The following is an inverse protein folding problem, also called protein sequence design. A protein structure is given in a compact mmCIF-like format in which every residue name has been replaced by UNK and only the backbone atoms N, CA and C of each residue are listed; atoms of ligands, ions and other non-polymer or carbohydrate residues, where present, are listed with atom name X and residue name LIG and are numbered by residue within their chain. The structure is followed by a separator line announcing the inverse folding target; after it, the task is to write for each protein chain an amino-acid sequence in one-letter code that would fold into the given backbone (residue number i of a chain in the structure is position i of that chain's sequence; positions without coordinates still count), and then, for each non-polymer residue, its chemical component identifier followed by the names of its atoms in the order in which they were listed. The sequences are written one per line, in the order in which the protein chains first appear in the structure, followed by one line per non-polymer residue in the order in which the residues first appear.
data_IF_072693919782
#
_entry.id   IF_072693919782
#
_cell.length_a   1.000
_cell.length_b   1.000
_cell.length_c   1.000
_cell.angle_alpha   90.00
_cell.angle_beta   90.00
_cell.angle_gamma   90.00
#
_symmetry.space_group_name_H-M   'P 1'
#
loop_
_entity.id
_entity.type
_entity.pdbx_description
1 polymer ?
#
# COMPACT_ATOMS: atom_id res chain seq x y z
N UNK A 1 -7.72 -17.67 6.42
CA UNK A 1 -7.29 -18.23 5.37
C UNK A 1 -6.76 -17.17 3.84
N UNK A 2 -8.29 -16.40 3.75
CA UNK A 2 -7.58 -15.02 2.14
C UNK A 2 -6.33 -13.97 2.59
N UNK A 3 -6.63 -13.76 3.92
CA UNK A 3 -5.39 -13.04 4.22
C UNK A 3 -4.17 -13.65 4.03
N UNK A 4 -3.73 -14.89 4.59
CA UNK A 4 -2.18 -15.56 4.87
C UNK A 4 -1.84 -15.32 3.35
N UNK A 5 -2.81 -15.94 2.40
CA UNK A 5 -2.78 -16.35 0.91
C UNK A 5 -2.38 -14.90 -0.04
N UNK A 6 -2.81 -13.45 0.43
CA UNK A 6 -2.54 -12.59 -0.43
C UNK A 6 -1.19 -12.04 0.66
N UNK A 7 -0.52 -12.52 1.66
CA UNK A 7 0.65 -12.20 2.55
C UNK A 7 1.46 -12.99 1.42
N UNK A 8 1.51 -14.21 1.26
CA UNK A 8 2.38 -14.86 0.44
C UNK A 8 2.43 -14.52 -0.92
N UNK A 9 1.48 -14.15 -1.51
CA UNK A 9 1.27 -13.66 -2.81
C UNK A 9 1.98 -12.44 -3.15
N UNK A 10 2.13 -11.39 -2.56
CA UNK A 10 3.19 -10.50 -2.62
C UNK A 10 4.39 -10.59 -2.31
N UNK A 11 4.35 -11.36 -1.68
CA UNK A 11 5.96 -11.98 -1.35
C UNK A 11 6.65 -13.09 -2.35
N UNK A 12 5.97 -13.72 -2.74
CA UNK A 12 6.57 -14.73 -4.61
C UNK A 12 6.50 -13.88 -5.22
N UNK A 13 5.55 -13.09 -5.89
CA UNK A 13 5.23 -12.87 -7.09
C UNK A 13 6.15 -11.54 -7.57
N UNK A 14 6.74 -10.53 -7.20
CA UNK A 14 7.56 -9.61 -7.49
C UNK A 14 9.03 -10.68 -7.05
N UNK A 15 9.36 -11.18 -6.62
CA UNK A 15 10.45 -12.18 -6.16
C UNK A 15 10.50 -13.27 -7.34
N UNK A 16 9.11 -14.00 -7.95
CA UNK A 16 9.16 -14.39 -9.07
C UNK A 16 9.50 -13.59 -10.49
N UNK A 17 9.30 -12.35 -10.30
CA UNK A 17 9.37 -11.87 -11.74
C UNK A 17 10.58 -10.94 -12.05
N UNK A 18 11.39 -11.04 -10.62
CA UNK A 18 12.74 -10.34 -10.47
C UNK A 18 13.50 -12.04 -11.44
N UNK A 19 13.23 -13.20 -10.83
CA UNK A 19 13.57 -14.80 -11.10
C UNK A 19 13.49 -14.69 -12.98
N UNK A 20 12.23 -14.38 -13.75
CA UNK A 20 11.77 -14.42 -14.74
C UNK A 20 12.77 -13.68 -15.75
N UNK A 21 12.82 -12.06 -15.08
CA UNK A 21 13.50 -11.13 -15.30
C UNK A 21 15.36 -11.44 -16.02
N UNK A 22 15.80 -12.21 -14.94
CA UNK A 22 17.02 -12.71 -15.56
C UNK A 22 17.54 -13.92 -15.92
N UNK A 23 16.40 -14.57 -15.89
CA UNK A 23 15.96 -16.12 -16.44
C UNK A 23 16.13 -15.60 -18.30
N UNK A 24 15.60 -15.02 -18.12
CA UNK A 24 15.35 -13.96 -19.86
C UNK A 24 16.38 -13.74 -20.31
N UNK A 25 17.02 -12.43 -20.23
CA UNK A 25 18.03 -11.57 -20.15
C UNK A 25 18.88 -12.72 -20.54
N UNK A 26 19.61 -13.95 -19.76
CA UNK A 26 20.49 -15.33 -19.82
C UNK A 26 19.94 -15.76 -20.88
N UNK A 27 18.57 -16.16 -20.95
CA UNK A 27 18.31 -17.24 -22.65
C UNK A 27 18.57 -16.47 -23.51
N UNK A 28 18.72 -15.49 -23.58
CA UNK A 28 19.04 -14.10 -24.72
C UNK A 28 20.66 -14.47 -25.33
N UNK A 29 21.47 -14.61 -24.45
CA UNK A 29 22.49 -14.80 -24.21
C UNK A 29 23.29 -16.52 -25.02
N UNK A 30 21.87 -17.55 -24.41
CA UNK A 30 22.64 -18.65 -25.38
C UNK A 30 22.29 -19.27 -26.30
N UNK A 31 22.13 -18.58 -27.23
CA UNK A 31 22.10 -18.56 -28.80
C UNK A 31 21.04 -19.23 -28.92
N UNK A 32 20.28 -19.60 -28.48
CA UNK A 32 18.63 -20.48 -28.42
C UNK A 32 17.73 -19.58 -29.49
N UNK A 33 17.17 -20.49 -30.55
CA UNK A 33 16.47 -20.42 -31.49
C UNK A 33 14.97 -19.20 -31.14
N UNK A 34 14.59 -19.79 -30.01
CA UNK A 34 13.17 -18.75 -29.55
C UNK A 34 13.27 -17.02 -29.13
N UNK A 35 13.90 -16.26 -30.47
CA UNK A 35 14.21 -14.96 -29.93
C UNK A 35 12.73 -14.26 -29.76
N UNK A 36 11.84 -14.67 -30.35
CA UNK A 36 10.56 -13.86 -30.30
C UNK A 36 10.06 -13.97 -28.43
N UNK A 37 9.91 -15.11 -28.46
CA UNK A 37 9.51 -16.14 -26.95
C UNK A 37 9.95 -15.05 -26.05
N UNK A 38 11.70 -15.06 -25.83
CA UNK A 38 12.36 -14.50 -24.98
C UNK A 38 12.35 -12.83 -24.64
N UNK A 39 12.68 -12.24 -25.67
CA UNK A 39 12.06 -10.73 -25.71
C UNK A 39 10.57 -10.75 -25.33
N UNK A 40 9.61 -11.34 -25.47
CA UNK A 40 8.79 -10.99 -25.12
C UNK A 40 8.45 -11.39 -23.49
N UNK A 41 8.84 -12.25 -23.09
CA UNK A 41 9.35 -12.58 -21.15
C UNK A 41 10.07 -11.37 -21.07
N UNK A 42 11.05 -11.21 -21.27
CA UNK A 42 11.84 -9.64 -20.96
C UNK A 42 11.14 -9.04 -20.70
N UNK A 43 10.03 -8.06 -22.00
CA UNK A 43 9.61 -6.66 -21.77
C UNK A 43 8.37 -6.97 -20.91
N UNK A 44 7.84 -8.55 -20.90
CA UNK A 44 6.90 -8.45 -19.68
C UNK A 44 7.56 -8.80 -18.29
N UNK A 45 8.58 -9.14 -18.02
CA UNK A 45 8.86 -9.27 -16.65
C UNK A 45 9.80 -7.73 -16.01
N UNK A 46 10.26 -7.35 -17.24
CA UNK A 46 10.49 -5.79 -16.78
C UNK A 46 9.12 -4.68 -16.88
N UNK A 47 8.41 -5.30 -17.13
CA UNK A 47 7.02 -4.29 -16.77
C UNK A 47 6.39 -4.67 -15.41
N UNK A 48 6.71 -6.08 -14.65
CA UNK A 48 6.15 -6.24 -13.88
C UNK A 48 7.76 -5.73 -13.13
N UNK A 49 8.34 -5.79 -12.42
CA UNK A 49 9.64 -5.15 -12.15
C UNK A 49 10.17 -3.65 -12.12
N UNK A 50 9.61 -3.18 -13.00
CA UNK A 50 9.37 -1.77 -12.90
C UNK A 50 8.23 -1.18 -12.32
N UNK A 51 7.50 -1.57 -11.90
CA UNK A 51 6.46 -1.35 -11.25
C UNK A 51 6.42 -2.00 -9.58
N UNK A 52 6.98 -2.75 -9.61
CA UNK A 52 7.16 -3.13 -7.56
C UNK A 52 8.32 -2.18 -7.76
N UNK A 53 9.46 -2.50 -8.07
CA UNK A 53 10.80 -1.65 -7.93
C UNK A 53 10.44 -0.02 -7.99
N UNK A 54 9.75 0.51 -8.47
CA UNK A 54 9.47 1.38 -9.05
C UNK A 54 8.61 2.36 -7.64
N UNK A 55 8.10 1.50 -7.22
CA UNK A 55 7.14 2.00 -5.89
C UNK A 55 7.88 2.43 -4.37
N UNK A 56 9.23 1.39 -4.38
CA UNK A 56 10.33 2.20 -3.67
C UNK A 56 11.64 3.04 -4.13
N UNK A 57 11.47 2.99 -5.47
CA UNK A 57 12.53 4.33 -6.06
C UNK A 57 11.78 5.43 -6.04
N UNK A 58 10.64 5.41 -6.54
CA UNK A 58 9.64 6.40 -7.07
C UNK A 58 8.55 6.83 -5.93
N UNK A 59 8.87 8.04 -5.24
CA UNK A 59 7.87 8.59 -3.65
C UNK A 59 7.03 8.88 -4.67
N UNK A 60 5.59 7.55 -5.10
CA UNK A 60 4.40 7.83 -5.40
C UNK A 60 3.57 7.28 -4.05
N UNK A 61 2.71 8.05 -3.52
CA UNK A 61 1.20 8.00 -2.37
C UNK A 61 0.26 6.76 -3.32
N UNK A 62 0.41 7.11 -4.26
CA UNK A 62 -0.84 6.50 -5.28
C UNK A 62 -0.46 5.64 -6.39
N UNK A 63 -1.28 5.11 -6.90
CA UNK A 63 -1.35 4.73 -8.37
C UNK A 63 -2.84 4.72 -8.91
N UNK A 64 -2.78 4.51 -10.45
CA UNK A 64 -4.37 4.02 -10.82
C UNK A 64 -4.62 3.20 -10.54
N UNK A 65 -6.30 2.43 -10.46
CA UNK A 65 -6.39 1.20 -10.36
C UNK A 65 -5.85 0.42 -11.07
N UNK A 66 -6.32 0.29 -12.27
CA UNK A 66 -6.18 -0.63 -13.79
C UNK A 66 -4.65 -0.43 -14.12
N UNK A 67 -3.21 0.41 -13.79
CA UNK A 67 -2.14 0.12 -14.17
C UNK A 67 -2.24 0.16 -16.18
N UNK A 68 -3.21 1.15 -16.65
CA UNK A 68 -3.50 0.52 -18.18
C UNK A 68 -2.06 0.36 -18.93
N UNK A 69 -1.08 1.46 -18.98
CA UNK A 69 0.07 0.92 -19.31
C UNK A 69 0.74 -0.11 -19.09
N UNK A 70 1.41 -0.32 -18.18
CA UNK A 70 1.78 -2.07 -17.43
C UNK A 70 0.94 -2.93 -18.26
N UNK A 71 -0.47 -2.96 -18.25
CA UNK A 71 -1.72 -4.11 -18.48
C UNK A 71 -1.52 -4.44 -19.52
N UNK A 72 -1.24 -3.15 -20.15
CA UNK A 72 -1.48 -3.05 -21.75
C UNK A 72 -0.11 -3.63 -22.26
N UNK A 73 1.25 -3.55 -22.16
CA UNK A 73 2.39 -3.65 -22.25
C UNK A 73 2.21 -5.57 -22.30
N UNK A 74 2.24 -5.55 -20.62
CA UNK A 74 2.14 -7.13 -20.28
C UNK A 74 1.45 -8.09 -21.49
N UNK A 75 0.06 -7.46 -21.92
CA UNK A 75 -0.76 -8.51 -22.73
C UNK A 75 -0.26 -8.74 -24.16
N UNK A 76 -0.18 -7.72 -24.76
CA UNK A 76 0.57 -7.29 -25.64
C UNK A 76 2.28 -8.27 -25.72
N UNK A 77 2.92 -8.32 -25.33
CA UNK A 77 4.12 -9.29 -24.71
C UNK A 77 3.61 -10.37 -24.76
N UNK A 78 3.07 -10.79 -23.92
CA UNK A 78 2.26 -12.43 -23.80
C UNK A 78 1.81 -12.84 -25.24
N UNK A 79 0.80 -11.68 -25.97
CA UNK A 79 0.52 -11.93 -27.47
C UNK A 79 1.56 -12.22 -28.44
N UNK A 80 2.82 -11.51 -27.96
CA UNK A 80 4.02 -11.70 -29.09
C UNK A 80 4.76 -13.03 -28.41
N UNK A 81 4.68 -13.12 -27.06
CA UNK A 81 5.07 -14.83 -26.85
C UNK A 81 4.56 -15.50 -27.40
N UNK A 82 2.97 -15.90 -27.58
CA UNK A 82 2.08 -16.73 -28.15
C UNK A 82 2.42 -16.69 -29.84
N UNK A 83 2.39 -15.84 -30.77
CA UNK A 83 2.96 -15.93 -32.00
C UNK A 83 4.40 -16.74 -31.58
N UNK A 84 5.00 -16.26 -31.40
CA UNK A 84 6.76 -16.53 -31.57
C UNK A 84 6.69 -18.18 -30.74
N UNK A 85 5.20 -18.90 -30.29
CA UNK A 85 5.68 -20.02 -29.80
C UNK A 85 4.89 -20.89 -30.90
N UNK A 86 4.30 -20.46 -32.17
CA UNK A 86 4.06 -21.14 -33.26
C UNK A 86 5.16 -20.70 -34.48
N UNK A 87 6.03 -20.32 -34.85
CA UNK A 87 7.29 -19.85 -34.97
C UNK A 87 8.31 -20.37 -35.20
N UNK A 88 8.60 -20.52 -33.83
CA UNK A 88 10.20 -20.99 -33.34
C UNK A 88 10.41 -21.96 -32.61
N UNK A 89 11.14 -22.90 -32.46
CA UNK A 89 11.48 -23.72 -31.65
C UNK A 89 10.60 -23.45 -30.19
N UNK A 90 9.74 -24.96 -29.51
CA UNK A 90 9.10 -24.79 -28.37
C UNK A 90 9.34 -24.36 -26.94
N UNK A 91 10.03 -23.40 -26.76
CA UNK A 91 10.18 -23.23 -24.76
C UNK A 91 9.06 -23.60 -24.12
N UNK A 92 9.01 -24.49 -23.11
CA UNK A 92 7.70 -24.58 -22.69
C UNK A 92 7.94 -24.03 -20.84
N UNK A 93 9.61 -23.44 -20.51
CA UNK A 93 9.96 -22.97 -19.14
C UNK A 93 9.50 -21.41 -19.81
N UNK A 94 9.81 -20.60 -21.03
CA UNK A 94 9.42 -19.04 -21.35
C UNK A 94 8.06 -19.11 -21.29
N UNK A 95 7.26 -20.69 -21.62
CA UNK A 95 5.75 -20.01 -21.67
C UNK A 95 5.13 -20.33 -20.52
N UNK A 96 5.39 -21.17 -19.69
CA UNK A 96 5.06 -21.28 -17.90
C UNK A 96 5.20 -20.00 -17.64
N UNK A 97 6.29 -19.75 -17.47
CA UNK A 97 6.83 -18.62 -16.68
C UNK A 97 6.01 -17.12 -17.04
N UNK A 98 5.88 -16.97 -18.80
CA UNK A 98 5.24 -15.73 -19.09
C UNK A 98 3.34 -15.91 -18.64
N UNK A 99 2.79 -17.51 -18.58
CA UNK A 99 1.69 -17.56 -18.47
C UNK A 99 2.11 -16.81 -16.88
N UNK A 100 2.38 -17.50 -16.01
CA UNK A 100 2.48 -17.26 -14.94
C UNK A 100 2.29 -15.60 -14.54
N UNK A 101 3.48 -15.29 -14.77
CA UNK A 101 3.98 -13.57 -14.87
C UNK A 101 2.08 -13.07 -15.23
N UNK A 102 1.56 -13.17 -16.37
CA UNK A 102 -0.04 -12.63 -16.77
C UNK A 102 -1.23 -12.98 -15.22
N UNK A 103 -0.88 -14.16 -15.48
CA UNK A 103 -2.60 -14.34 -14.17
C UNK A 103 -2.06 -13.89 -13.12
N UNK A 104 -0.84 -13.82 -12.60
CA UNK A 104 -0.14 -12.96 -11.36
C UNK A 104 -0.56 -11.68 -11.43
N UNK A 105 -0.39 -11.11 -12.27
CA UNK A 105 -0.55 -9.78 -13.06
C UNK A 105 -1.94 -9.19 -12.69
N UNK A 106 -2.67 -10.02 -12.92
CA UNK A 106 -4.00 -10.33 -13.36
C UNK A 106 -4.90 -10.49 -11.75
N UNK A 107 -4.25 -11.33 -10.98
CA UNK A 107 -4.29 -11.63 -9.67
C UNK A 107 -3.80 -10.35 -8.69
N UNK A 108 -2.99 -9.72 -8.70
CA UNK A 108 -2.44 -8.48 -8.18
C UNK A 108 -3.51 -7.04 -8.45
N UNK A 109 -3.87 -6.95 -9.70
CA UNK A 109 -4.58 -5.99 -9.93
C UNK A 109 -6.42 -6.22 -9.35
N UNK A 110 -6.40 -7.59 -9.49
CA UNK A 110 -8.01 -7.68 -9.46
C UNK A 110 -8.54 -8.36 -8.05
N UNK A 111 -7.34 -9.25 -7.47
CA UNK A 111 -7.64 -9.76 -5.95
C UNK A 111 -7.08 -9.32 -4.95
N UNK A 112 -5.58 -9.08 -4.83
CA UNK A 112 -4.60 -8.52 -4.16
C UNK A 112 -4.89 -7.49 -3.84
N UNK A 113 -4.96 -5.98 -4.62
CA UNK A 113 -5.40 -5.03 -4.68
C UNK A 113 -6.40 -4.10 -3.89
N UNK A 114 -7.33 -5.39 -4.16
CA UNK A 114 -8.94 -5.05 -3.67
C UNK A 114 -9.14 -5.43 -1.97
N UNK A 115 -9.68 -4.38 -1.98
CA UNK A 115 -10.37 -5.38 -0.37
C UNK A 115 -11.70 -5.49 -0.62
N UNK A 116 -12.40 -6.55 0.78
CA UNK A 116 -13.69 -6.67 0.49
C UNK A 116 -14.59 -5.35 0.73
N UNK A 117 -15.74 -4.99 0.54
CA UNK A 117 -16.72 -4.19 1.00
C UNK A 117 -16.46 -3.57 2.07
N UNK A 118 -15.87 -2.57 2.86
CA UNK A 118 -15.48 -2.36 4.05
C UNK A 118 -16.77 -2.05 4.83
N UNK A 119 -16.63 -2.37 6.06
CA UNK A 119 -17.67 -1.67 6.87
C UNK A 119 -17.29 0.02 7.52
N UNK A 120 -18.88 0.15 7.12
CA UNK A 120 -18.68 1.90 7.13
C UNK A 120 -19.54 2.58 8.44
N UNK A 121 -20.36 1.45 9.05
CA UNK A 121 -20.78 1.73 10.09
C UNK A 121 -20.27 2.72 10.81
N UNK A 122 -18.78 2.52 11.52
CA UNK A 122 -18.42 3.64 12.81
C UNK A 122 -17.96 4.59 12.30
N UNK A 123 -17.12 4.40 10.93
CA UNK A 123 -16.59 5.60 10.69
C UNK A 123 -16.81 6.54 8.92
N UNK A 124 -18.30 6.61 9.43
CA UNK A 124 -19.50 7.20 8.54
C UNK A 124 -19.82 8.77 8.88
N UNK A 125 -19.57 9.56 7.67
CA UNK A 125 -19.62 10.89 7.87
C UNK A 125 -20.69 11.23 9.00
N UNK A 126 -20.86 12.16 9.44
CA UNK A 126 -21.87 12.74 10.63
C UNK A 126 -21.46 12.12 12.05
N UNK A 127 -21.03 10.56 12.32
CA UNK A 127 -20.63 10.14 13.37
C UNK A 127 -19.63 11.19 14.12
N UNK A 128 -19.93 10.56 15.26
CA UNK A 128 -18.54 11.04 16.44
C UNK A 128 -17.53 9.73 16.04
N UNK A 129 -16.37 9.95 16.16
CA UNK A 129 -15.30 9.29 16.04
C UNK A 129 -15.23 8.58 17.31
N UNK A 130 -15.44 7.18 17.57
CA UNK A 130 -15.57 6.48 18.99
C UNK A 130 -14.00 6.86 19.46
N UNK A 131 -14.12 6.45 20.88
CA UNK A 131 -12.99 6.76 21.56
C UNK A 131 -12.28 5.50 21.82
N UNK A 132 -10.89 5.19 21.39
CA UNK A 132 -10.20 4.39 21.50
C UNK A 132 -8.66 4.64 21.76
N UNK A 133 -7.78 3.74 22.65
CA UNK A 133 -6.38 4.09 22.84
C UNK A 133 -5.40 3.51 22.06
N UNK A 134 -4.67 4.47 22.39
CA UNK A 134 -2.87 4.47 21.63
C UNK A 134 -1.69 4.44 22.20
N UNK A 135 -0.66 4.37 22.05
CA UNK A 135 0.74 4.30 22.41
C UNK A 135 1.29 5.18 21.93
N UNK A 136 2.03 6.32 22.43
CA UNK A 136 3.09 6.99 22.27
C UNK A 136 4.63 6.36 22.14
N UNK A 137 5.66 6.91 21.60
CA UNK A 137 6.95 6.29 21.45
C UNK A 137 7.34 5.71 23.10
N UNK A 138 6.85 6.21 24.25
CA UNK A 138 7.10 6.03 25.24
C UNK A 138 6.00 5.04 26.05
N UNK A 139 5.43 4.02 25.15
CA UNK A 139 4.34 3.58 25.84
C UNK A 139 3.17 4.00 26.89
N UNK A 140 3.01 5.88 26.72
CA UNK A 140 1.92 6.33 27.17
C UNK A 140 0.70 6.34 26.69
N UNK A 141 -0.32 5.90 27.38
CA UNK A 141 -1.41 6.00 26.62
C UNK A 141 -2.07 7.11 26.36
N UNK A 142 -2.36 7.24 25.39
CA UNK A 142 -3.13 8.42 24.59
C UNK A 142 -4.44 8.21 24.22
N UNK A 143 -5.30 8.59 24.51
CA UNK A 143 -6.53 8.27 24.36
C UNK A 143 -7.47 9.29 22.93
N UNK A 144 -8.31 8.60 22.42
CA UNK A 144 -8.58 9.43 21.13
C UNK A 144 -9.58 10.90 21.48
N UNK A 145 -9.94 10.69 22.62
CA UNK A 145 -10.84 12.17 22.89
C UNK A 145 -9.65 13.07 23.38
N UNK A 146 -8.44 13.00 23.61
CA UNK A 146 -7.52 14.08 23.70
C UNK A 146 -6.95 15.26 22.58
N UNK A 147 -7.75 14.71 21.37
CA UNK A 147 -8.02 15.77 20.09
C UNK A 147 -8.76 16.20 20.22
N UNK A 148 -10.24 16.21 20.59
CA UNK A 148 -11.09 16.92 21.09
C UNK A 148 -10.64 18.22 21.56
N UNK A 149 -11.45 19.28 20.72
CA UNK A 149 -10.96 20.60 21.03
C UNK A 149 -10.58 21.25 19.50
N UNK A 150 -10.12 20.63 19.00
CA UNK A 150 -9.49 21.36 17.60
C UNK A 150 -9.32 20.50 16.24
N UNK A 151 -9.79 20.88 14.94
CA UNK A 151 -9.84 19.65 13.98
C UNK A 151 -8.82 18.82 14.01
N UNK A 152 -8.68 17.41 13.45
CA UNK A 152 -7.82 16.34 13.75
C UNK A 152 -8.15 15.37 12.41
N UNK A 153 -6.40 15.05 11.92
CA UNK A 153 -6.66 13.72 10.87
C UNK A 153 -6.27 12.96 11.28
N UNK A 154 -6.68 12.22 11.09
CA UNK A 154 -6.60 10.79 11.64
C UNK A 154 -5.85 10.15 10.39
N UNK A 155 -4.49 9.19 9.89
CA UNK A 155 -4.18 8.63 9.07
C UNK A 155 -4.04 7.49 9.76
N UNK A 156 -4.33 6.54 9.53
CA UNK A 156 -4.28 4.92 9.90
C UNK A 156 -3.33 4.04 8.42
N UNK A 157 -2.27 3.81 8.64
CA UNK A 157 -0.65 3.31 7.93
C UNK A 157 -0.46 1.88 8.14
N UNK A 158 0.00 1.60 7.30
CA UNK A 158 -0.15 -0.35 7.31
C UNK A 158 1.42 0.09 7.94
N UNK A 159 2.31 0.48 8.31
CA UNK A 159 3.69 0.70 8.93
C UNK A 159 5.09 1.38 7.89
N UNK A 160 5.90 1.33 8.48
CA UNK A 160 7.09 1.68 7.41
C UNK A 160 7.94 1.26 6.29
N UNK A 161 7.25 -0.12 6.22
CA UNK A 161 7.91 -1.17 5.43
C UNK A 161 6.92 -0.90 3.67
N UNK A 162 6.08 0.14 3.78
CA UNK A 162 4.87 0.02 2.86
C UNK A 162 5.13 1.77 2.14
N UNK A 163 5.90 1.18 0.79
CA UNK A 163 6.27 2.53 0.04
C UNK A 163 5.06 3.82 -0.08
N UNK A 164 3.89 3.13 -0.58
CA UNK A 164 2.80 3.77 -0.75
C UNK A 164 2.54 5.01 0.76
N UNK A 165 2.67 3.99 1.70
CA UNK A 165 2.32 4.89 2.99
C UNK A 165 3.44 5.64 3.36
N UNK A 166 4.59 5.18 2.98
CA UNK A 166 5.61 6.30 3.18
C UNK A 166 6.13 7.34 2.59
N UNK A 167 5.65 7.05 1.05
CA UNK A 167 5.05 8.63 0.24
C UNK A 167 3.98 9.27 0.61
N UNK A 168 2.83 8.78 1.24
CA UNK A 168 1.91 9.77 1.81
C UNK A 168 2.03 10.79 2.82
N UNK A 169 2.63 10.01 3.64
CA UNK A 169 3.24 10.66 5.23
C UNK A 169 4.30 11.53 4.45
N UNK A 170 5.03 11.47 3.61
CA UNK A 170 6.15 12.31 2.66
C UNK A 170 5.49 13.75 2.20
N UNK A 171 4.23 13.68 1.72
CA UNK A 171 3.51 14.27 0.71
C UNK A 171 2.78 15.09 2.00
N UNK A 172 1.54 14.96 2.87
CA UNK A 172 1.32 15.74 3.99
C UNK A 172 2.10 15.81 5.44
N UNK A 173 3.36 15.57 5.00
CA UNK A 173 4.51 16.20 6.05
C UNK A 173 5.12 17.71 5.55
N UNK A 174 4.75 17.73 3.49
CA UNK A 174 4.83 19.34 3.00
C UNK A 174 4.34 19.81 3.25
N UNK A 175 2.82 19.50 3.91
CA UNK A 175 2.19 20.47 3.80
C UNK A 175 1.48 20.98 5.67
N UNK A 176 2.69 20.33 6.07
CA UNK A 176 2.91 20.54 7.62
C UNK A 176 2.41 22.04 8.41
N UNK A 177 3.16 23.14 7.41
CA UNK A 177 3.00 24.38 7.68
C UNK A 177 1.69 24.64 7.71
N UNK A 178 0.78 24.34 6.61
CA UNK A 178 -0.68 24.40 6.01
C UNK A 178 -1.83 24.41 7.09
N UNK A 179 -1.37 22.66 7.48
CA UNK A 179 -2.10 22.22 9.05
C UNK A 179 -2.20 23.12 9.89
N UNK A 180 -0.81 23.46 10.63
CA UNK A 180 -0.65 23.89 11.83
C UNK A 180 -1.28 25.55 11.97
N UNK A 181 -0.99 26.08 10.47
CA UNK A 181 -1.13 27.51 10.68
C UNK A 181 -3.25 27.48 10.88
N UNK A 182 -3.71 26.06 10.60
CA UNK A 182 -5.37 25.48 10.74
C UNK A 182 -5.84 25.39 12.14
N UNK A 183 -4.23 24.89 13.02
CA UNK A 183 -4.33 24.65 14.37
C UNK A 183 -4.94 22.97 14.16
N UNK A 184 -4.91 22.32 12.96
CA UNK A 184 -4.93 20.94 12.91
C UNK A 184 -4.00 19.87 13.71
N UNK A 185 -4.82 19.39 14.19
CA UNK A 185 -3.78 17.94 14.46
C UNK A 185 -3.84 16.97 13.55
N UNK A 186 -2.83 16.43 13.00
CA UNK A 186 -1.80 15.27 12.45
C UNK A 186 -1.70 14.16 13.35
N UNK A 187 -2.03 12.72 13.29
CA UNK A 187 -2.39 11.19 13.75
C UNK A 187 -1.71 10.44 13.03
N UNK A 188 -1.05 9.80 12.57
CA UNK A 188 -0.08 9.19 12.40
C UNK A 188 -0.37 7.97 13.21
N UNK A 189 -1.23 7.19 12.82
CA UNK A 189 -1.11 5.69 13.39
C UNK A 189 -0.81 4.53 13.28
N UNK A 190 -0.36 3.57 12.98
CA UNK A 190 0.01 2.25 12.86
C UNK A 190 0.23 0.90 13.58
N UNK A 191 0.28 0.33 13.55
CA UNK A 191 0.31 -0.92 14.64
C UNK A 191 2.40 -1.80 14.27
N UNK A 192 2.74 -0.95 13.78
CA UNK A 192 4.45 -1.41 13.59
C UNK A 192 5.17 -0.90 15.06
N UNK A 193 6.18 -1.54 15.30
CA UNK A 193 6.71 -1.52 16.55
C UNK A 193 7.35 -0.34 16.85
N UNK A 194 7.09 0.28 18.30
CA UNK A 194 7.27 2.02 18.72
C UNK A 194 8.16 2.33 18.11
N UNK A 195 9.79 1.56 18.27
CA UNK A 195 10.89 2.19 17.51
C UNK A 195 10.67 2.48 16.24
N UNK A 196 9.73 1.91 15.37
CA UNK A 196 9.68 2.71 13.82
C UNK A 196 8.91 3.95 13.70
N UNK A 197 8.00 3.99 14.55
CA UNK A 197 6.83 5.02 14.79
C UNK A 197 7.83 5.87 15.27
N UNK A 198 8.63 6.05 16.50
CA UNK A 198 9.78 6.90 16.71
C UNK A 198 10.86 7.40 16.04
N UNK A 199 11.26 6.37 14.93
CA UNK A 199 12.08 6.63 13.73
C UNK A 199 11.57 7.48 12.89
N UNK A 200 10.43 7.27 12.62
CA UNK A 200 9.49 8.17 11.88
C UNK A 200 9.35 9.50 12.21
N UNK A 201 9.36 9.62 13.56
CA UNK A 201 8.99 10.86 14.19
C UNK A 201 10.30 12.08 13.93
N UNK A 202 11.43 11.51 14.37
CA UNK A 202 12.70 11.51 13.85
C UNK A 202 13.05 12.53 12.62
N UNK A 203 12.58 11.48 11.41
CA UNK A 203 12.89 11.59 10.26
C UNK A 203 12.21 12.58 9.71
N UNK A 204 10.89 12.70 9.75
CA UNK A 204 10.28 13.94 9.47
C UNK A 204 10.16 15.16 10.08
N UNK A 205 10.18 14.83 11.23
CA UNK A 205 10.62 16.44 12.58
C UNK A 205 9.63 16.97 11.70
N UNK A 206 8.27 16.88 12.12
CA UNK A 206 7.13 17.72 12.57
C UNK A 206 6.05 17.67 13.70
N UNK A 207 5.42 18.23 13.58
CA UNK A 207 4.75 18.41 14.77
C UNK A 207 3.49 17.22 14.91
N UNK A 208 3.60 16.21 14.30
CA UNK A 208 2.84 15.23 14.11
C UNK A 208 2.63 14.02 15.43
N UNK A 209 2.10 13.56 15.71
CA UNK A 209 1.51 12.88 16.51
C UNK A 209 1.77 11.20 15.71
N UNK A 210 2.61 10.71 16.15
CA UNK A 210 3.13 9.26 15.67
C UNK A 210 2.83 8.14 16.73
N UNK A 211 1.73 7.66 16.72
CA UNK A 211 1.21 6.88 17.52
C UNK A 211 1.13 5.65 16.96
N UNK A 212 1.01 4.37 18.10
CA UNK A 212 1.27 2.69 17.76
C UNK A 212 -0.09 2.28 18.12
N UNK A 213 -0.79 1.74 17.36
CA UNK A 213 -1.82 1.15 17.94
C UNK A 213 -1.40 -0.22 18.09
N UNK A 214 -1.27 -0.78 19.67
CA UNK A 214 -0.45 -1.91 19.95
C UNK A 214 -1.80 -3.12 19.84
N UNK A 215 -1.12 -3.83 19.03
CA UNK A 215 -2.00 -5.37 18.56
C UNK A 215 -3.15 -5.14 18.18
N UNK A 216 -3.50 -3.82 17.40
CA UNK A 216 -4.46 -3.45 16.30
C UNK A 216 -5.96 -3.09 17.09
N UNK A 217 -5.68 -3.14 18.13
CA UNK A 217 -7.00 -2.92 19.37
C UNK A 217 -7.74 -1.73 18.23
N UNK A 218 -7.03 -0.14 18.56
CA UNK A 218 -8.55 0.53 17.91
C UNK A 218 -8.46 0.08 15.96
N UNK A 219 -7.91 -0.81 15.47
CA UNK A 219 -7.96 -1.02 13.80
C UNK A 219 -9.50 -2.11 14.42
N UNK A 220 -9.18 -2.73 15.24
CA UNK A 220 -10.16 -3.72 15.89
C UNK A 220 -11.59 -3.35 15.61
N UNK A 221 -11.51 -2.31 16.84
CA UNK A 221 -12.90 -1.49 16.86
C UNK A 221 -13.16 -0.28 15.74
N UNK A 222 -12.52 -0.01 15.30
CA UNK A 222 -12.80 1.13 14.02
C UNK A 222 -13.14 -0.04 12.77
N UNK A 223 -13.27 -1.09 12.91
CA UNK A 223 -13.62 -2.27 11.61
C UNK A 223 -12.91 -2.06 10.20
N UNK A 224 -11.03 -1.59 10.78
CA UNK A 224 -10.54 -1.02 9.84
C UNK A 224 -9.36 -1.95 9.82
N UNK A 225 -9.20 -3.36 10.47
CA UNK A 225 -8.16 -4.42 10.86
C UNK A 225 -7.86 -5.02 9.37
N UNK A 226 -6.62 -5.13 9.01
CA UNK A 226 -6.24 -6.31 8.07
C UNK A 226 -5.60 -7.15 8.46
N UNK A 227 -6.49 -8.14 8.65
CA UNK A 227 -5.87 -9.84 9.21
C UNK A 227 -4.65 -10.00 8.68
N UNK A 228 -4.17 -10.83 8.64
CA UNK A 228 -2.59 -11.43 7.98
C UNK A 228 -2.53 -10.15 6.90
N UNK A 229 -2.21 -9.09 6.93
CA UNK A 229 -1.91 -7.99 6.04
C UNK A 229 -0.82 -7.83 5.59
N UNK A 230 0.09 -8.07 6.53
CA UNK A 230 1.97 -8.11 6.67
C UNK A 230 2.46 -8.89 5.69
N UNK A 231 3.03 -8.69 4.35
CA UNK A 231 3.96 -9.91 3.74
C UNK A 231 4.30 -10.54 4.55
N UNK A 232 4.64 -11.93 3.70
CA UNK A 232 5.87 -13.10 4.96
C UNK A 232 6.54 -12.97 4.95
N UNK A 233 7.47 -13.33 5.70
CA UNK A 233 8.98 -12.71 5.96
C UNK A 233 8.90 -11.67 6.81
N UNK A 234 8.15 -10.70 7.08
CA UNK A 234 8.31 -9.28 7.44
C UNK A 234 8.29 -9.49 8.69
N UNK A 235 8.06 -10.59 9.86
CA UNK A 235 7.80 -10.96 11.00
C UNK A 235 9.17 -10.66 11.36
N UNK A 236 10.27 -11.62 11.25
CA UNK A 236 11.39 -11.36 11.50
C UNK A 236 12.41 -10.08 11.45
N UNK A 237 11.52 -9.47 11.17
CA UNK A 237 12.14 -7.79 11.41
C UNK A 237 11.01 -6.89 12.56
N UNK A 238 10.63 -7.97 13.26
CA UNK A 238 9.66 -7.35 14.30
C UNK A 238 8.03 -6.91 14.17
N UNK A 239 7.59 -6.91 13.14
CA UNK A 239 6.15 -6.68 12.76
C UNK A 239 5.54 -7.68 13.05
N UNK A 240 4.31 -7.38 13.33
CA UNK A 240 3.40 -8.69 13.71
C UNK A 240 2.29 -9.30 12.29
N UNK A 241 1.32 -10.18 12.27
CA UNK A 241 0.77 -10.39 10.63
C UNK A 241 -0.45 -9.93 10.15
N UNK A 242 -0.74 -9.09 12.00
CA UNK A 242 -2.18 -8.32 11.49
C UNK A 242 -1.61 -6.69 11.15
N UNK A 243 -2.46 -6.14 10.15
CA UNK A 243 -1.70 -4.71 10.23
C UNK A 243 -3.17 -4.39 9.97
N UNK A 244 -3.06 -2.73 9.48
CA UNK A 244 -4.65 -1.62 9.29
C UNK A 244 -4.70 -1.39 7.88
N UNK A 245 -6.33 -1.84 7.45
CA UNK A 245 -6.32 -1.22 6.71
C UNK A 245 -5.98 0.47 6.27
N UNK A 246 -5.40 0.80 4.99
CA UNK A 246 -5.13 2.10 5.02
C UNK A 246 -6.72 3.24 5.37
N UNK A 247 -6.37 4.50 5.89
CA UNK A 247 -7.50 4.94 5.99
C UNK A 247 -7.25 6.48 6.34
N UNK A 248 -8.32 7.36 5.85
CA UNK A 248 -7.60 8.68 6.46
C UNK A 248 -8.91 9.03 7.25
N UNK A 249 -9.68 9.57 8.45
CA UNK A 249 -10.43 10.05 8.90
C UNK A 249 -10.06 11.64 9.23
N UNK A 250 -10.90 11.99 9.17
CA UNK A 250 -11.08 14.19 9.64
C UNK A 250 -12.06 14.30 10.63
N UNK A 251 -11.81 14.73 11.52
CA UNK A 251 -13.30 15.42 12.25
C UNK A 251 -12.99 16.93 12.72
N UNK A 252 -13.65 17.29 12.73
CA UNK A 252 -14.16 18.86 13.12
C UNK A 252 -13.60 18.74 14.84
N UNK A 253 -13.24 20.13 15.38
CA UNK A 253 -13.11 20.30 16.72
C UNK A 253 -13.94 19.67 17.66
N UNK A 254 -15.14 19.11 17.15
CA UNK A 254 -15.75 18.41 18.29
C UNK A 254 -16.11 17.02 18.47
N UNK A 255 -14.95 16.65 17.77
CA UNK A 255 -14.66 14.80 17.40
C UNK A 255 -15.84 14.05 16.34
N UNK A 256 -16.54 15.32 15.47
CA UNK A 256 -17.48 14.36 14.57
C UNK A 256 -16.79 14.23 13.35
N UNK A 257 -16.91 13.35 12.08
CA UNK A 257 -16.71 12.83 11.17
C UNK A 257 -16.88 13.62 10.43
N UNK A 258 -16.45 14.22 9.71
CA UNK A 258 -16.48 15.26 8.73
C UNK A 258 -15.95 14.75 6.89
N UNK A 259 -14.91 13.42 7.24
CA UNK A 259 -14.38 12.72 5.91
C UNK A 259 -13.94 11.62 6.53
N UNK A 260 -13.94 10.84 5.57
CA UNK A 260 -13.39 9.67 5.47
C UNK A 260 -13.03 8.70 4.39
N UNK A 261 -11.98 8.23 4.41
CA UNK A 261 -11.47 7.66 3.33
C UNK A 261 -11.35 6.06 3.38
N UNK A 262 -12.29 5.43 3.27
CA UNK A 262 -12.86 3.73 3.25
C UNK A 262 -12.82 3.27 1.86
N UNK A 263 -11.39 3.84 0.67
CA UNK A 263 -11.13 2.75 -0.47
C UNK A 263 -10.98 1.79 -0.23
N UNK A 264 -11.56 0.72 -1.79
CA UNK A 264 -11.62 -1.09 -1.40
C UNK A 264 -10.58 -1.44 -1.60
N UNK A 265 -9.42 -0.36 -2.36
CA UNK A 265 -8.38 -0.61 -2.90
C UNK A 265 -6.98 0.01 -2.40
N UNK A 266 -6.09 -0.50 -1.99
CA UNK A 266 -5.03 0.06 -1.43
C UNK A 266 -3.89 0.70 -1.96
N UNK A 267 -3.85 1.11 -3.21
CA UNK A 267 -3.24 1.75 -3.89
C UNK A 267 -4.14 3.10 -4.25
N UNK A 268 -5.31 3.19 -4.11
CA UNK A 268 -6.24 4.88 -3.97
C UNK A 268 -6.17 5.39 -3.00
N UNK A 269 -5.36 6.73 -2.99
CA UNK A 269 -5.71 7.34 -1.59
C UNK A 269 -5.90 8.75 -1.94
N UNK A 270 -6.24 9.57 -0.67
CA UNK A 270 -6.53 10.87 -1.36
C UNK A 270 -5.15 11.98 -1.35
N UNK A 271 -5.45 13.27 -2.12
CA UNK A 271 -4.57 13.89 -2.46
C UNK A 271 -4.69 14.85 -0.73
N UNK A 272 -3.35 15.26 -0.35
CA UNK A 272 -3.58 16.10 0.60
C UNK A 272 -4.05 17.50 0.52
N UNK A 273 -4.55 18.18 -0.86
CA UNK A 273 -5.39 18.88 -0.96
C UNK A 273 -6.68 18.80 -0.94
N UNK A 274 -6.90 17.47 -0.97
CA UNK A 274 -8.23 17.30 -0.55
C UNK A 274 -8.60 17.33 0.73
N UNK A 275 -7.53 16.80 1.57
CA UNK A 275 -7.97 17.25 3.33
C UNK A 275 -8.06 18.89 3.71
N UNK A 276 -7.00 19.58 2.80
CA UNK A 276 -6.99 21.14 2.85
C UNK A 276 -8.62 21.58 2.44
N UNK A 277 -9.10 20.73 1.22
CA UNK A 277 -10.50 21.16 0.47
C UNK A 277 -11.51 20.88 2.16
N UNK A 278 -11.40 19.84 2.38
CA UNK A 278 -12.29 19.33 3.54
C UNK A 278 -12.24 20.39 4.77
N UNK A 279 -11.05 20.81 5.13
CA UNK A 279 -10.91 21.69 6.18
C UNK A 279 -11.39 22.71 6.24
N UNK A 280 -11.53 23.22 4.76
CA UNK A 280 -11.88 24.98 4.70
C UNK A 280 -13.25 25.27 4.82
N UNK A 281 -13.86 23.94 4.95
CA UNK A 281 -15.31 23.95 5.14
C UNK A 281 -16.23 24.07 6.76
N UNK A 282 -14.92 23.73 7.88
CA UNK A 282 -15.09 24.43 8.78
C UNK A 282 -14.79 25.75 9.79
#
# INVERSE_FOLDING_TARGET
MKGLLKSLFISIFPAFGLYVLILSAWQLTQQNNAWIQNIGTLVMALMVFSFFGGLFLKSQARTSRNLNTHTLVILIAYIVILIGRFIEPKSNLVYYSSTFLVFGWITYLTWFSTFKKRDTSVLNIGNKLPEFQLENSKKEIINASSFIGQPSIWLFYRGNWCPLCMAQIKEVASQYQELEKRGVSMILVSPQPHKNSEDLAKKFNVGFHFLTDYKNKAAKQLGILHANGIPAGFQVMGYDSDTVLPTVVITDASGKIIFADLTDNYRIRPEPETFLSVLAKI
#
